data_IF_020099726983
#
_entry.id   IF_020099726983
#
_cell.length_a   1.000
_cell.length_b   1.000
_cell.length_c   1.000
_cell.angle_alpha   90.00
_cell.angle_beta   90.00
_cell.angle_gamma   90.00
#
_symmetry.space_group_name_H-M   'P 1'
#
loop_
_entity.id
_entity.type
_entity.pdbx_description
1 polymer ?
#
# COMPACT_ATOMS: atom_id res chain seq x y z
N UNK A 1 46.50 30.76 -25.15
CA UNK A 1 45.99 29.93 -26.43
C UNK A 1 44.64 29.22 -26.23
N UNK A 2 43.80 29.73 -26.66
CA UNK A 2 42.26 28.68 -26.35
C UNK A 2 42.08 27.66 -27.63
N UNK A 3 42.02 26.20 -27.37
CA UNK A 3 41.67 25.64 -28.71
C UNK A 3 40.38 25.14 -28.75
N UNK A 4 40.26 25.78 -30.29
CA UNK A 4 39.32 25.80 -30.70
C UNK A 4 39.01 23.94 -30.93
N UNK A 5 37.76 23.54 -30.03
CA UNK A 5 37.15 22.08 -29.95
C UNK A 5 36.69 21.94 -31.59
N UNK A 6 37.15 20.85 -31.97
CA UNK A 6 36.62 20.11 -33.28
C UNK A 6 35.70 20.14 -33.73
N UNK A 7 35.07 20.16 -34.61
CA UNK A 7 33.98 20.01 -35.50
C UNK A 7 33.31 18.75 -35.14
N UNK A 8 34.15 17.72 -34.75
CA UNK A 8 34.37 16.14 -35.00
C UNK A 8 34.16 15.81 -33.79
N UNK A 9 34.49 16.62 -32.61
CA UNK A 9 35.25 15.77 -31.14
C UNK A 9 33.47 15.16 -31.10
N UNK A 10 33.39 13.68 -30.23
CA UNK A 10 32.58 13.50 -29.68
C UNK A 10 31.95 14.27 -28.64
N UNK A 11 31.26 14.51 -28.28
CA UNK A 11 30.29 14.80 -26.91
C UNK A 11 30.33 14.03 -25.76
N UNK A 12 31.52 14.65 -24.41
CA UNK A 12 31.99 14.00 -23.30
C UNK A 12 31.20 12.85 -22.83
N UNK A 13 30.59 11.71 -23.05
CA UNK A 13 29.27 10.94 -22.81
C UNK A 13 28.83 11.28 -21.61
N UNK A 14 27.66 11.50 -21.15
CA UNK A 14 26.35 11.85 -20.16
C UNK A 14 26.91 10.65 -18.54
N UNK A 15 27.75 10.87 -18.14
CA UNK A 15 27.61 9.64 -16.69
C UNK A 15 26.43 9.91 -15.80
N UNK A 16 25.38 8.74 -15.96
CA UNK A 16 24.35 8.41 -15.55
C UNK A 16 24.70 7.10 -13.87
N UNK A 17 23.78 7.73 -12.69
CA UNK A 17 24.49 6.76 -11.95
C UNK A 17 22.75 6.80 -11.67
N UNK A 18 22.35 5.30 -11.64
CA UNK A 18 21.29 4.70 -10.61
C UNK A 18 21.31 5.26 -9.23
N UNK A 19 20.17 6.44 -8.76
CA UNK A 19 20.11 5.94 -7.75
C UNK A 19 19.33 5.33 -6.54
N UNK A 20 18.58 4.75 -7.52
CA UNK A 20 17.40 4.12 -6.47
C UNK A 20 16.48 3.78 -7.38
N UNK A 21 15.66 2.10 -7.10
CA UNK A 21 14.57 1.63 -7.41
C UNK A 21 13.39 1.64 -6.76
N UNK A 22 12.46 1.30 -7.67
CA UNK A 22 11.31 1.25 -7.36
C UNK A 22 10.61 0.42 -7.94
N UNK A 23 10.37 -0.94 -7.34
CA UNK A 23 9.36 -2.45 -8.23
C UNK A 23 8.01 -2.31 -7.03
N UNK A 24 6.84 -2.40 -7.86
CA UNK A 24 6.07 -2.51 -7.93
C UNK A 24 5.08 -3.82 -8.61
N UNK A 25 4.37 -4.40 -7.64
CA UNK A 25 4.00 -6.25 -7.82
C UNK A 25 2.67 -6.29 -7.71
N UNK A 26 2.14 -5.65 -9.00
CA UNK A 26 1.02 -5.42 -8.91
C UNK A 26 -0.25 -6.88 -9.67
N UNK A 27 -1.39 -7.33 -9.23
CA UNK A 27 -1.83 -7.90 -10.07
C UNK A 27 -2.40 -7.63 -11.22
N UNK A 28 -2.48 -8.46 -12.21
CA UNK A 28 -2.50 -8.06 -13.75
C UNK A 28 -3.69 -8.88 -14.17
N UNK A 29 -4.32 -10.04 -13.55
CA UNK A 29 -5.29 -10.61 -13.48
C UNK A 29 -6.20 -11.32 -12.20
N UNK A 30 -7.34 -11.38 -11.91
CA UNK A 30 -7.94 -11.63 -10.78
C UNK A 30 -8.92 -13.12 -11.25
N UNK A 31 -8.83 -13.74 -10.85
CA UNK A 31 -9.52 -15.03 -10.66
C UNK A 31 -10.73 -15.22 -9.84
N UNK A 32 -11.90 -15.87 -9.67
CA UNK A 32 -12.71 -16.07 -8.88
C UNK A 32 -12.80 -17.94 -8.29
N UNK A 33 -12.48 -18.08 -7.09
CA UNK A 33 -12.07 -19.39 -7.09
C UNK A 33 -13.34 -19.31 -5.21
N UNK A 34 -14.12 -20.31 -5.36
CA UNK A 34 -15.22 -20.82 -4.48
C UNK A 34 -15.81 -19.29 -3.39
N UNK A 35 -15.96 -18.45 -4.52
CA UNK A 35 -16.64 -17.01 -3.83
C UNK A 35 -15.83 -16.19 -3.40
N UNK A 36 -14.15 -16.67 -3.65
CA UNK A 36 -13.51 -15.04 -3.11
C UNK A 36 -12.72 -15.04 -4.20
N UNK A 37 -12.48 -13.76 -4.34
CA UNK A 37 -11.18 -12.93 -5.55
C UNK A 37 -9.32 -13.21 -5.31
N UNK A 38 -9.52 -14.21 -5.74
CA UNK A 38 -7.21 -14.44 -5.67
C UNK A 38 -6.80 -13.65 -6.67
N UNK A 39 -5.68 -13.43 -6.53
CA UNK A 39 -4.60 -12.73 -7.94
C UNK A 39 -4.40 -14.29 -8.65
N UNK A 40 -4.84 -14.28 -9.94
CA UNK A 40 -4.34 -15.03 -11.23
C UNK A 40 -3.07 -14.86 -11.47
N UNK A 41 -2.65 -14.06 -12.48
CA UNK A 41 -1.19 -13.61 -12.78
C UNK A 41 -0.78 -11.88 -11.94
N UNK A 42 0.41 -11.68 -11.64
CA UNK A 42 1.34 -10.64 -11.16
C UNK A 42 2.04 -9.84 -12.66
N UNK A 43 1.79 -8.90 -12.84
CA UNK A 43 3.08 -8.03 -13.20
C UNK A 43 3.97 -7.21 -12.32
N UNK A 44 5.36 -7.36 -12.98
CA UNK A 44 6.53 -6.78 -12.03
C UNK A 44 6.69 -5.42 -12.88
N UNK A 45 6.89 -4.14 -12.38
CA UNK A 45 7.28 -2.94 -13.06
C UNK A 45 8.40 -2.80 -11.55
N UNK A 46 9.92 -2.43 -12.37
CA UNK A 46 10.43 -1.48 -11.97
C UNK A 46 10.97 -0.65 -12.66
N UNK A 47 11.13 0.93 -11.77
CA UNK A 47 11.45 2.46 -12.02
C UNK A 47 12.26 2.68 -11.40
N UNK A 48 13.26 3.11 -12.10
CA UNK A 48 14.23 3.33 -11.58
C UNK A 48 15.15 4.66 -11.76
N UNK A 49 15.61 5.38 -10.93
CA UNK A 49 15.52 6.78 -11.20
C UNK A 49 17.16 7.23 -11.04
N UNK A 50 17.23 7.54 -12.66
CA UNK A 50 18.73 7.83 -13.20
C UNK A 50 18.98 9.31 -12.97
N UNK A 51 19.98 10.02 -12.27
CA UNK A 51 20.85 11.01 -12.35
C UNK A 51 21.93 11.53 -12.42
N UNK A 52 22.46 12.44 -12.86
CA UNK A 52 24.15 12.97 -13.00
C UNK A 52 24.85 13.94 -11.60
N UNK A 53 24.76 12.89 -10.47
CA UNK A 53 25.44 13.13 -9.26
C UNK A 53 24.49 14.00 -8.72
N UNK A 54 24.07 15.64 -9.22
CA UNK A 54 23.47 16.31 -8.63
C UNK A 54 21.96 16.83 -8.53
N UNK A 55 20.95 15.38 -8.89
CA UNK A 55 19.91 15.65 -7.97
C UNK A 55 19.39 14.19 -7.72
N UNK A 56 19.72 13.77 -6.74
CA UNK A 56 19.82 12.22 -5.84
C UNK A 56 18.23 12.51 -5.23
N UNK A 57 18.44 13.82 -4.79
CA UNK A 57 17.11 13.57 -3.85
C UNK A 57 16.12 14.25 -4.77
N UNK A 58 15.47 14.66 -5.79
CA UNK A 58 14.65 15.13 -6.72
C UNK A 58 14.52 13.62 -7.31
N UNK A 59 15.39 12.80 -7.70
CA UNK A 59 15.01 11.44 -8.34
C UNK A 59 14.51 10.45 -7.30
N UNK A 60 15.17 10.47 -6.03
CA UNK A 60 14.39 9.52 -4.60
C UNK A 60 12.56 10.20 -5.00
N UNK A 61 12.40 11.59 -4.68
CA UNK A 61 11.17 12.10 -4.81
C UNK A 61 9.84 11.17 -5.67
N UNK A 62 10.70 11.28 -6.70
CA UNK A 62 10.18 10.83 -8.28
C UNK A 62 9.32 9.05 -7.85
N UNK A 63 10.53 8.44 -7.46
CA UNK A 63 9.98 7.33 -7.02
C UNK A 63 9.42 6.29 -6.02
N UNK A 64 9.46 7.59 -4.56
CA UNK A 64 8.64 7.59 -3.66
C UNK A 64 8.37 9.42 -2.90
N UNK A 65 7.32 9.80 -3.78
CA UNK A 65 6.39 11.00 -3.51
C UNK A 65 6.23 11.55 -2.18
N UNK A 66 6.38 12.73 -1.84
CA UNK A 66 6.11 13.07 -0.54
C UNK A 66 4.77 13.19 0.44
N UNK A 67 4.41 12.35 1.06
CA UNK A 67 3.15 12.27 1.52
C UNK A 67 2.64 13.06 2.50
N UNK A 68 2.05 13.79 2.95
CA UNK A 68 1.56 14.23 3.97
C UNK A 68 0.86 13.47 5.16
N UNK A 69 1.31 13.29 6.36
CA UNK A 69 0.18 12.65 7.52
C UNK A 69 -0.40 13.55 8.06
N UNK A 70 -1.92 13.26 8.14
CA UNK A 70 -2.91 14.12 8.24
C UNK A 70 -3.90 13.21 9.43
N UNK A 71 -4.65 13.89 10.55
CA UNK A 71 -4.67 13.31 11.56
C UNK A 71 -6.43 13.56 11.84
N UNK A 72 -6.54 14.09 10.68
CA UNK A 72 -8.22 14.36 10.52
C UNK A 72 -9.06 15.35 10.85
N UNK A 73 -8.32 16.37 11.66
CA UNK A 73 -8.68 17.45 12.31
C UNK A 73 -8.47 18.83 11.09
N UNK A 74 -7.37 18.54 10.11
CA UNK A 74 -7.37 19.76 9.12
C UNK A 74 -8.48 20.51 8.73
N UNK A 75 -8.67 21.77 8.15
CA UNK A 75 -9.39 22.02 7.30
C UNK A 75 -9.08 22.06 5.82
N UNK A 76 -9.96 21.23 4.35
CA UNK A 76 -9.45 22.04 3.36
C UNK A 76 -9.14 20.74 2.62
N UNK A 77 -9.00 19.37 3.17
CA UNK A 77 -8.23 18.38 2.64
C UNK A 77 -8.63 17.37 1.23
N UNK A 78 -9.47 17.93 0.77
CA UNK A 78 -9.92 17.38 -0.76
C UNK A 78 -9.40 18.27 -1.67
N UNK A 79 -9.05 19.98 -1.49
CA UNK A 79 -8.25 21.44 -2.50
C UNK A 79 -6.94 21.44 -2.41
N UNK A 80 -6.64 20.99 -0.99
CA UNK A 80 -4.74 20.56 -0.97
C UNK A 80 -3.89 20.13 -2.45
N UNK A 81 -4.57 19.32 -2.87
CA UNK A 81 -3.58 18.57 -3.99
C UNK A 81 -2.56 17.52 -3.17
N UNK A 82 -2.22 16.57 -4.57
CA UNK A 82 -0.89 16.15 -4.09
C UNK A 82 -1.90 14.79 -3.26
N UNK A 83 -0.72 14.03 -2.48
CA UNK A 83 -0.95 12.92 -1.73
C UNK A 83 -0.93 12.84 -0.11
N UNK A 84 -2.06 12.13 0.25
CA UNK A 84 -2.30 12.17 1.83
C UNK A 84 -2.16 11.02 2.99
N UNK A 85 -1.80 10.64 3.70
CA UNK A 85 -1.88 9.70 4.48
C UNK A 85 -2.78 10.07 5.83
N UNK A 86 -3.77 8.96 6.01
CA UNK A 86 -4.55 9.00 6.85
C UNK A 86 -4.43 7.62 7.89
N UNK A 87 -4.24 8.30 9.01
CA UNK A 87 -4.08 7.27 9.85
C UNK A 87 -5.72 7.54 10.80
N UNK A 88 -6.18 6.13 11.12
CA UNK A 88 -7.43 6.48 11.75
C UNK A 88 -8.17 5.11 12.12
N UNK A 89 -9.51 4.82 12.57
CA UNK A 89 -9.91 3.18 12.59
C UNK A 89 -11.13 3.37 11.62
N UNK A 90 -10.96 1.57 11.35
CA UNK A 90 -12.29 1.63 10.20
C UNK A 90 -13.32 1.43 10.89
N UNK A 91 -14.42 2.22 10.59
CA UNK A 91 -15.64 2.27 10.86
C UNK A 91 -17.06 1.50 10.49
N UNK A 92 -16.61 1.72 8.74
CA UNK A 92 -17.40 1.02 8.21
C UNK A 92 -16.91 0.17 6.96
N UNK A 93 -17.16 -0.77 6.66
CA UNK A 93 -16.63 -1.77 5.23
C UNK A 93 -17.53 -1.95 4.23
N UNK A 94 -17.53 -1.72 3.31
CA UNK A 94 -18.66 -1.67 2.23
C UNK A 94 -17.90 -3.13 1.59
N UNK A 95 -18.68 -4.07 1.02
CA UNK A 95 -18.90 -5.16 0.47
C UNK A 95 -18.10 -4.63 -1.45
N UNK A 96 -16.91 -5.38 -1.18
CA UNK A 96 -16.26 -5.31 -2.48
C UNK A 96 -16.63 -6.01 -3.86
N UNK A 97 -16.75 -4.36 -4.22
CA UNK A 97 -17.14 -4.38 -5.82
C UNK A 97 -16.40 -4.83 -6.84
N UNK A 98 -16.97 -4.77 -8.26
CA UNK A 98 -16.34 -5.60 -9.38
C UNK A 98 -16.38 -4.26 -10.57
N UNK A 99 -15.72 -4.57 -11.19
CA UNK A 99 -15.95 -3.57 -12.64
C UNK A 99 -16.09 -4.06 -13.72
N UNK A 100 -16.98 -4.02 -14.55
CA UNK A 100 -17.16 -5.07 -15.30
C UNK A 100 -16.35 -5.65 -16.20
N UNK A 101 -15.34 -4.21 -16.61
CA UNK A 101 -14.00 -4.20 -17.44
C UNK A 101 -12.54 -4.80 -16.83
N UNK A 102 -12.23 -6.04 -16.90
CA UNK A 102 -11.25 -6.77 -16.51
C UNK A 102 -11.22 -7.38 -14.93
N UNK A 103 -12.39 -7.42 -14.31
CA UNK A 103 -12.43 -7.40 -12.39
C UNK A 103 -11.75 -6.92 -11.75
N UNK A 104 -11.23 -5.37 -11.72
CA UNK A 104 -10.88 -5.19 -10.90
C UNK A 104 -11.50 -4.64 -9.64
N UNK A 105 -10.90 -5.08 -8.71
CA UNK A 105 -11.77 -5.29 -7.31
C UNK A 105 -11.30 -4.19 -6.80
N UNK A 106 -12.58 -3.97 -6.25
CA UNK A 106 -12.65 -2.49 -5.52
C UNK A 106 -13.33 -2.56 -3.91
N UNK A 107 -12.53 -1.87 -3.17
CA UNK A 107 -13.15 -1.99 -1.60
C UNK A 107 -13.56 -0.83 -1.13
N UNK A 108 -14.24 -0.34 -0.92
CA UNK A 108 -14.65 1.00 -0.22
C UNK A 108 -15.07 0.65 1.50
N UNK A 109 -14.65 2.03 2.01
CA UNK A 109 -14.28 2.03 3.34
C UNK A 109 -14.48 3.26 4.29
N UNK A 110 -15.14 3.75 5.01
CA UNK A 110 -15.31 4.71 6.03
C UNK A 110 -13.99 4.62 7.36
N UNK A 111 -13.27 5.33 6.75
CA UNK A 111 -12.21 5.59 8.04
C UNK A 111 -12.18 7.00 8.97
N UNK A 112 -12.39 6.62 10.25
CA UNK A 112 -12.83 7.33 11.12
C UNK A 112 -11.33 8.03 12.00
N UNK A 113 -10.89 9.64 11.68
CA UNK A 113 -9.58 9.97 11.85
C UNK A 113 -10.08 11.26 12.88
N UNK A 114 -9.74 10.87 13.88
CA UNK A 114 -9.99 11.67 15.02
C UNK A 114 -11.62 12.32 15.10
N UNK A 115 -12.06 13.19 14.89
CA UNK A 115 -13.64 13.39 14.81
C UNK A 115 -14.69 13.78 13.53
N UNK A 116 -14.09 13.46 12.15
CA UNK A 116 -14.21 13.09 11.24
C UNK A 116 -14.15 11.75 10.68
N UNK A 117 -15.06 11.74 9.76
CA UNK A 117 -14.83 10.13 8.91
C UNK A 117 -14.66 10.42 7.64
N UNK A 118 -14.09 9.66 6.55
CA UNK A 118 -13.64 9.81 5.12
C UNK A 118 -13.84 8.57 4.58
N UNK A 119 -14.37 8.81 3.62
CA UNK A 119 -14.56 7.84 2.78
C UNK A 119 -13.69 7.60 1.47
N UNK A 120 -12.82 6.09 1.47
CA UNK A 120 -11.66 5.78 1.16
C UNK A 120 -11.79 4.21 -0.10
N UNK A 121 -11.39 4.41 -0.88
CA UNK A 121 -12.02 3.59 -2.17
C UNK A 121 -10.44 2.71 -2.56
N UNK A 122 -10.24 1.94 -1.46
CA UNK A 122 -9.22 0.75 -2.03
C UNK A 122 -9.48 0.47 -3.16
N UNK A 123 -8.09 -0.09 -4.24
CA UNK A 123 -8.48 -0.69 -5.44
C UNK A 123 -7.42 -1.83 -5.51
N UNK A 124 -7.19 -2.62 -6.69
CA UNK A 124 -6.75 -4.06 -6.69
C UNK A 124 -6.56 -4.65 -5.36
N UNK A 125 -4.88 -4.68 -5.22
CA UNK A 125 -4.29 -5.87 -4.36
C UNK A 125 -4.79 -5.25 -2.73
N UNK A 126 -4.73 -4.00 -3.03
CA UNK A 126 -5.27 -3.03 -1.55
C UNK A 126 -6.70 -3.17 -1.20
N UNK A 127 -7.35 -3.40 -1.87
CA UNK A 127 -8.63 -4.45 -1.71
C UNK A 127 -8.84 -5.29 -0.85
N UNK A 128 -7.99 -5.74 -1.36
CA UNK A 128 -7.63 -7.67 -0.90
C UNK A 128 -7.41 -7.82 0.56
N UNK A 129 -6.47 -6.66 0.93
CA UNK A 129 -5.95 -6.47 2.44
C UNK A 129 -7.27 -7.08 3.37
N UNK A 130 -6.89 -7.86 4.34
CA UNK A 130 -7.81 -8.52 5.41
C UNK A 130 -8.35 -7.41 6.43
N UNK A 131 -9.09 -6.34 6.06
CA UNK A 131 -9.73 -4.93 6.69
C UNK A 131 -10.73 -5.49 7.44
N UNK A 132 -10.54 -5.47 8.99
CA UNK A 132 -11.99 -5.51 9.05
C UNK A 132 -12.29 -4.08 10.79
N UNK A 133 -13.92 -4.11 10.79
CA UNK A 133 -14.67 -2.93 11.78
C UNK A 133 -13.20 -3.14 12.92
N UNK A 134 -13.03 -1.96 13.16
CA UNK A 134 -12.02 -1.49 14.52
C UNK A 134 -10.78 -1.73 14.56
N UNK A 135 -10.58 -1.99 13.12
CA UNK A 135 -8.84 -2.06 12.74
C UNK A 135 -8.21 -0.59 12.70
N UNK A 136 -7.64 -0.36 13.52
CA UNK A 136 -6.45 0.83 13.46
C UNK A 136 -5.70 0.66 12.15
N UNK A 137 -5.43 1.59 11.53
CA UNK A 137 -4.70 1.55 9.98
C UNK A 137 -4.40 3.10 9.78
N UNK A 138 -3.24 2.81 9.49
CA UNK A 138 -2.81 4.30 8.49
C UNK A 138 -2.32 3.66 6.94
N UNK A 139 -2.92 4.64 6.26
CA UNK A 139 -3.11 4.57 4.60
C UNK A 139 -2.62 5.79 4.46
N UNK A 140 -1.18 5.28 3.77
CA UNK A 140 -0.84 6.38 2.84
C UNK A 140 -0.81 6.34 1.16
N UNK A 141 -0.48 7.76 0.93
CA UNK A 141 -0.39 8.32 -0.33
C UNK A 141 -1.61 8.41 -1.40
N UNK A 142 -2.95 8.64 -0.29
CA UNK A 142 -4.04 8.35 -1.16
C UNK A 142 -4.38 10.15 -1.83
N UNK A 143 -5.10 10.23 -3.05
CA UNK A 143 -5.66 10.88 -3.62
C UNK A 143 -6.75 11.17 -3.23
N UNK A 144 -7.01 12.62 -2.67
CA UNK A 144 -8.04 13.00 -2.70
C UNK A 144 -9.28 13.36 -3.75
N UNK A 145 -10.32 13.07 -4.12
CA UNK A 145 -11.34 13.27 -5.16
C UNK A 145 -12.19 14.07 -4.12
N UNK A 146 -12.51 15.26 -5.80
CA UNK A 146 -13.75 15.86 -4.88
C UNK A 146 -15.26 15.55 -5.45
N UNK A 147 -15.17 15.27 -6.89
CA UNK A 147 -16.30 15.17 -7.58
C UNK A 147 -15.89 13.25 -8.09
N UNK A 148 -17.43 12.18 -7.91
CA UNK A 148 -18.69 12.49 -7.79
C UNK A 148 -19.00 12.92 -6.56
N UNK A 149 -18.59 12.85 -5.30
CA UNK A 149 -18.17 12.91 -3.67
C UNK A 149 -17.16 12.92 -3.27
N UNK A 150 -16.93 13.32 -2.06
CA UNK A 150 -15.66 13.47 -1.38
C UNK A 150 -15.01 11.88 -0.77
N UNK A 151 -14.02 11.71 -1.52
CA UNK A 151 -13.45 10.23 -1.37
C UNK A 151 -11.89 10.05 -1.64
N UNK A 152 -11.08 9.12 -0.92
CA UNK A 152 -9.82 9.24 -0.94
C UNK A 152 -9.51 8.29 -1.56
N UNK A 153 -9.59 7.73 -2.85
CA UNK A 153 -8.60 7.14 -3.47
C UNK A 153 -7.11 6.98 -3.47
N UNK A 154 -7.09 5.34 -3.28
CA UNK A 154 -5.77 4.35 -3.26
C UNK A 154 -4.80 5.14 -4.74
N UNK A 155 -3.84 4.70 -5.04
CA UNK A 155 -2.97 5.40 -5.54
C UNK A 155 -1.99 4.08 -6.38
N UNK A 156 -1.02 4.56 -6.48
CA UNK A 156 0.22 3.91 -7.26
C UNK A 156 1.41 3.58 -6.45
N UNK A 157 1.61 4.55 -5.20
CA UNK A 157 2.02 4.43 -4.00
C UNK A 157 1.79 4.38 -2.98
N UNK A 158 0.20 4.05 -2.68
CA UNK A 158 0.04 3.95 -1.47
C UNK A 158 -0.07 2.59 -0.53
N UNK A 159 0.05 2.46 0.36
CA UNK A 159 0.68 1.30 1.27
C UNK A 159 -0.76 1.45 2.33
N UNK A 160 -0.69 0.15 2.86
CA UNK A 160 -1.89 0.21 3.94
C UNK A 160 -1.29 -0.63 5.50
N UNK A 161 -0.85 -0.19 6.31
CA UNK A 161 0.00 -0.48 7.44
C UNK A 161 -1.13 -0.71 8.51
N UNK A 162 -1.11 -1.69 8.76
CA UNK A 162 -2.20 -2.41 10.19
C UNK A 162 -1.10 -1.86 11.77
N UNK A 163 -1.79 -1.48 12.37
CA UNK A 163 -1.45 -1.37 13.72
C UNK A 163 -1.52 -2.52 13.88
N UNK A 164 -0.36 -3.34 14.59
CA UNK A 164 -0.71 -4.66 15.52
C UNK A 164 -1.11 -4.32 16.74
N UNK A 165 -2.62 -4.65 16.81
CA UNK A 165 -3.05 -5.43 18.06
C UNK A 165 -1.81 -5.87 18.68
N UNK A 166 -0.83 -5.87 19.91
CA UNK A 166 -0.13 -6.67 20.65
C UNK A 166 -1.23 -7.82 21.11
N UNK A 167 -1.05 -9.14 20.51
CA UNK A 167 -1.65 -9.90 20.85
C UNK A 167 -0.58 -10.67 22.13
N UNK A 168 -1.37 -10.63 23.40
CA UNK A 168 -0.22 -11.01 24.22
C UNK A 168 -0.40 -12.67 23.79
N UNK A 169 0.53 -13.26 23.22
CA UNK A 169 0.38 -14.55 23.85
C UNK A 169 0.18 -15.10 25.29
N UNK A 170 -1.16 -15.58 25.46
CA UNK A 170 -1.70 -16.60 26.37
C UNK A 170 -1.12 -17.81 25.95
N UNK A 171 0.28 -18.06 26.33
CA UNK A 171 0.90 -19.46 26.71
C UNK A 171 -0.18 -20.02 27.22
N UNK A 172 -1.62 -20.80 26.73
CA UNK A 172 -1.94 -22.24 26.87
C UNK A 172 -1.16 -23.16 27.29
N UNK A 173 -0.38 -23.18 28.52
CA UNK A 173 0.24 -24.68 29.76
C UNK A 173 -0.76 -25.46 29.34
N UNK A 174 -0.77 -27.16 28.38
CA UNK A 174 -1.78 -27.59 28.67
C UNK A 174 -0.72 -28.58 29.55
N UNK A 175 -1.02 -28.61 30.56
CA UNK A 175 -0.48 -29.71 31.70
C UNK A 175 -1.33 -31.13 31.07
N UNK A 176 -0.68 -32.39 30.45
CA UNK A 176 -1.20 -33.49 30.63
C UNK A 176 -0.93 -34.52 31.71
N UNK A 177 -2.11 -34.30 32.89
CA UNK A 177 -2.11 -35.40 33.65
C UNK A 177 -2.42 -36.71 33.25
N UNK A 178 -1.89 -37.00 32.70
CA UNK A 178 -1.62 -38.53 32.07
C UNK A 178 -1.49 -39.88 33.10
N UNK A 179 -1.94 -39.93 34.15
CA UNK A 179 -1.76 -41.19 35.08
C UNK A 179 -1.31 -42.42 34.09
N UNK A 180 -0.34 -42.95 33.81
CA UNK A 180 -0.48 -44.34 33.10
C UNK A 180 -0.65 -45.33 34.17
N UNK A 181 -1.77 -46.31 33.90
CA UNK A 181 -1.48 -47.29 34.62
C UNK A 181 -1.10 -48.88 34.10
N UNK A 182 -0.08 -49.00 34.32
CA UNK A 182 0.19 -50.51 33.69
C UNK A 182 -0.58 -51.30 34.18
N UNK A 183 -1.70 -52.17 33.55
CA UNK A 183 -2.16 -53.38 33.89
C UNK A 183 -1.63 -54.47 33.09
N UNK A 184 -0.62 -55.43 33.83
CA UNK A 184 -0.23 -56.24 33.00
C UNK A 184 -1.05 -57.36 31.93
N UNK A 185 -0.48 -57.81 31.34
CA UNK A 185 -1.36 -59.29 30.73
C UNK A 185 -0.49 -60.21 30.98
N UNK A 186 -1.12 -60.99 31.69
CA UNK A 186 -0.83 -62.74 31.54
C UNK A 186 -1.01 -63.37 30.52
N UNK A 187 -0.33 -64.23 30.22
CA UNK A 187 -0.07 -65.35 30.04
C UNK A 187 0.99 -66.50 29.68
#
# INVERSE_FOLDING_TARGET
>A
MSATSSPYSRPTPTKLICVDNRTNHRAKTYEVSKNKIEIGSFKTTTISALTNVAAEKRAKDLLSPPTVLMTGEEDDLFTRGGFISLKGEIEKVLRMTRVADGEVPIRDLSLRCGQKCFEVSLWRDEALLDLSLGDQVEISHLKATLRPAARFNSSTYTTVEKAEAQTVEEEEEVTIGGRWRCHGAAV
#
